data_IF_457957300372
#
_entry.id   IF_457957300372
#
_cell.length_a   1.000
_cell.length_b   1.000
_cell.length_c   1.000
_cell.angle_alpha   90.00
_cell.angle_beta   90.00
_cell.angle_gamma   90.00
#
_symmetry.space_group_name_H-M   'P 1'
#
loop_
_entity.id
_entity.type
_entity.pdbx_description
1 polymer ?
#
# COMPACT_ATOMS: atom_id res chain seq x y z
N UNK A 1 4.85 29.33 22.74
CA UNK A 1 4.19 29.56 21.98
C UNK A 1 3.95 27.99 20.79
N UNK A 2 2.52 27.40 20.89
CA UNK A 2 3.04 26.29 20.06
C UNK A 2 2.56 26.41 18.59
N UNK A 3 3.87 26.46 17.63
CA UNK A 3 4.72 26.14 16.58
C UNK A 3 3.38 25.81 15.48
N UNK A 4 2.32 26.74 15.02
CA UNK A 4 1.97 25.95 13.56
C UNK A 4 2.42 25.93 12.69
N UNK A 5 2.14 24.90 12.79
CA UNK A 5 3.26 23.75 11.00
C UNK A 5 1.85 22.97 9.98
N UNK A 6 1.72 23.71 9.40
CA UNK A 6 0.92 23.48 8.60
C UNK A 6 0.69 22.24 7.61
N UNK A 7 1.63 21.61 8.08
CA UNK A 7 2.09 19.91 7.54
C UNK A 7 1.40 19.28 8.25
N UNK A 8 0.82 19.36 9.62
CA UNK A 8 0.25 18.67 11.04
C UNK A 8 -1.05 18.94 10.65
N UNK A 9 -1.39 19.96 10.46
CA UNK A 9 -2.99 19.96 10.28
C UNK A 9 -3.51 18.77 9.99
N UNK A 10 -4.91 18.65 10.56
CA UNK A 10 -5.59 17.55 10.46
C UNK A 10 -6.29 17.58 9.16
N UNK A 11 -6.14 16.75 8.20
CA UNK A 11 -6.80 17.03 6.93
C UNK A 11 -8.45 16.81 6.64
N UNK A 12 -9.04 17.73 5.47
CA UNK A 12 -10.37 17.85 5.58
C UNK A 12 -10.81 16.44 5.27
N UNK A 13 -11.92 16.20 4.97
CA UNK A 13 -13.00 14.93 4.87
C UNK A 13 -12.45 15.21 2.95
N UNK A 14 -12.92 16.40 2.38
CA UNK A 14 -12.93 16.23 1.03
C UNK A 14 -11.36 16.17 0.47
N UNK A 15 -10.43 16.49 1.13
CA UNK A 15 -9.31 16.09 1.16
C UNK A 15 -8.97 14.48 0.77
N UNK A 16 -9.36 13.80 1.93
CA UNK A 16 -9.64 12.37 1.71
C UNK A 16 -10.15 12.01 0.93
N UNK A 17 -11.71 12.69 0.84
CA UNK A 17 -12.17 11.77 -0.62
C UNK A 17 -10.83 12.01 -2.06
N UNK A 18 -10.60 13.16 -2.37
CA UNK A 18 -9.52 12.78 -3.04
C UNK A 18 -8.64 12.17 -3.40
N UNK A 19 -8.13 11.73 -2.38
CA UNK A 19 -6.76 10.78 -1.90
C UNK A 19 -7.27 9.09 -2.40
N UNK A 20 -8.33 9.25 -2.03
CA UNK A 20 -9.32 7.43 -2.11
C UNK A 20 -9.36 7.61 -3.60
N UNK A 21 -10.08 8.22 -4.26
CA UNK A 21 -10.37 8.41 -5.30
C UNK A 21 -9.36 8.23 -6.48
N UNK A 22 -8.40 9.01 -6.18
CA UNK A 22 -6.91 8.37 -6.77
C UNK A 22 -6.26 6.87 -6.75
N UNK A 23 -6.41 6.70 -5.25
CA UNK A 23 -5.94 5.53 -5.05
C UNK A 23 -7.05 4.29 -5.56
N UNK A 24 -8.22 4.68 -6.25
CA UNK A 24 -8.88 3.60 -6.54
C UNK A 24 -8.85 3.28 -7.81
N UNK A 25 -7.91 4.22 -8.67
CA UNK A 25 -6.94 3.67 -9.74
C UNK A 25 -5.96 3.25 -9.97
N UNK A 26 -6.07 1.76 -10.10
CA UNK A 26 -4.70 0.20 -10.25
C UNK A 26 -3.68 0.73 -10.25
N UNK A 27 -3.26 1.76 -11.79
CA UNK A 27 -1.91 1.93 -12.23
C UNK A 27 -1.38 3.12 -11.52
N UNK A 28 -2.33 4.29 -11.04
CA UNK A 28 -1.88 5.12 -10.61
C UNK A 28 -1.80 4.93 -9.31
N UNK A 29 -2.90 4.47 -8.40
CA UNK A 29 -2.33 4.17 -7.10
C UNK A 29 -0.78 3.85 -6.64
N UNK A 30 -0.13 2.72 -7.19
CA UNK A 30 0.58 2.56 -6.71
C UNK A 30 2.23 3.35 -6.94
N UNK A 31 1.65 4.77 -8.33
CA UNK A 31 2.61 5.20 -8.35
C UNK A 31 2.72 6.75 -6.99
N UNK A 32 1.33 7.28 -6.79
CA UNK A 32 0.50 7.99 -5.89
C UNK A 32 1.14 7.67 -5.10
N UNK A 33 0.92 6.42 -4.43
CA UNK A 33 1.90 6.08 -2.93
C UNK A 33 3.02 6.07 -2.77
N UNK A 34 3.74 6.24 -3.89
CA UNK A 34 5.28 6.48 -3.69
C UNK A 34 5.80 7.93 -3.65
N UNK A 35 4.87 8.55 -4.46
CA UNK A 35 4.68 10.26 -4.83
C UNK A 35 4.24 11.01 -3.42
N UNK A 36 3.05 10.44 -2.64
CA UNK A 36 2.81 11.25 -1.43
C UNK A 36 3.60 10.49 -0.62
N UNK A 37 4.41 9.15 -0.20
CA UNK A 37 4.62 8.49 0.99
C UNK A 37 6.27 9.22 1.24
N UNK A 38 6.85 9.74 0.17
CA UNK A 38 8.20 10.41 -0.11
C UNK A 38 8.06 11.71 -0.01
N UNK A 39 7.45 12.36 -0.92
CA UNK A 39 6.87 13.95 -1.65
C UNK A 39 7.22 14.83 -0.06
N UNK A 40 6.64 16.22 -0.67
CA UNK A 40 6.37 17.20 0.62
C UNK A 40 4.93 17.45 -0.09
N UNK A 41 4.04 17.68 2.01
CA UNK A 41 3.10 18.08 1.95
C UNK A 41 2.05 17.09 3.34
N UNK A 42 1.10 17.35 3.99
CA UNK A 42 0.38 16.87 4.92
C UNK A 42 1.14 15.91 5.48
N UNK A 43 1.33 15.57 6.77
CA UNK A 43 2.08 14.05 7.48
C UNK A 43 0.81 13.18 7.35
N UNK A 44 -0.25 13.39 7.58
CA UNK A 44 -1.19 13.00 7.67
C UNK A 44 -1.60 11.70 6.56
N UNK A 45 -1.13 12.72 5.02
CA UNK A 45 -1.33 11.41 3.90
C UNK A 45 -0.33 10.75 3.87
N UNK A 46 0.91 11.28 3.61
CA UNK A 46 2.44 10.43 3.95
C UNK A 46 2.41 9.21 5.05
N UNK A 47 1.92 9.34 5.95
CA UNK A 47 1.68 8.30 6.93
C UNK A 47 0.86 7.42 6.81
N UNK A 48 -0.34 8.05 5.69
CA UNK A 48 -1.12 6.68 5.35
C UNK A 48 -0.65 6.04 3.83
N UNK A 49 0.32 6.52 3.52
CA UNK A 49 0.72 6.03 2.14
C UNK A 49 1.60 5.12 2.16
N UNK A 50 3.02 5.74 3.47
CA UNK A 50 3.83 4.76 3.66
C UNK A 50 3.00 3.59 4.33
N UNK A 51 1.97 3.73 5.63
CA UNK A 51 1.31 2.06 5.73
C UNK A 51 0.81 1.32 4.86
N UNK A 52 0.23 1.90 3.59
CA UNK A 52 -0.41 1.24 2.40
C UNK A 52 0.83 0.47 1.71
N UNK A 53 2.44 1.23 1.53
CA UNK A 53 3.22 0.59 0.72
C UNK A 53 3.59 -0.21 1.89
N UNK A 54 3.90 -0.43 2.94
CA UNK A 54 4.27 -1.32 3.85
C UNK A 54 3.47 -2.39 4.08
N UNK A 55 1.99 -1.91 3.78
CA UNK A 55 0.68 -3.27 3.60
C UNK A 55 0.94 -4.37 2.62
N UNK A 56 1.00 -3.67 1.43
CA UNK A 56 1.39 -3.89 -0.01
C UNK A 56 2.83 -4.83 -0.04
N UNK A 57 3.48 -4.60 0.57
CA UNK A 57 5.11 -5.39 0.99
C UNK A 57 4.54 -7.02 1.72
N UNK A 58 4.25 -6.20 2.73
CA UNK A 58 3.61 -7.66 3.45
C UNK A 58 2.66 -8.69 2.66
N UNK A 59 1.77 -7.95 1.37
CA UNK A 59 0.86 -8.85 1.27
C UNK A 59 1.67 -9.48 -0.27
N UNK A 60 2.44 -8.88 -1.15
CA UNK A 60 3.45 -9.55 -1.91
C UNK A 60 4.15 -11.15 -0.87
N UNK A 61 4.51 -10.60 0.29
CA UNK A 61 5.39 -11.80 0.67
C UNK A 61 4.40 -13.23 1.01
N UNK A 62 3.59 -12.62 1.62
CA UNK A 62 1.69 -13.61 2.17
C UNK A 62 2.03 -14.53 0.68
N UNK A 63 1.86 -13.62 -0.72
CA UNK A 63 1.42 -13.88 -1.76
C UNK A 63 2.20 -14.89 -2.28
N UNK A 64 3.53 -14.55 -2.09
CA UNK A 64 4.70 -15.75 -2.61
C UNK A 64 4.54 -17.14 -1.87
N UNK A 65 5.19 -16.35 -0.45
CA UNK A 65 4.58 -17.47 0.55
C UNK A 65 3.80 -18.57 0.04
N UNK A 66 2.06 -18.45 -0.32
CA UNK A 66 1.13 -19.01 -0.48
C UNK A 66 0.89 -20.11 -1.26
N UNK A 67 1.73 -19.23 -2.51
CA UNK A 67 2.08 -19.96 -4.12
C UNK A 67 3.12 -20.65 -4.27
N UNK A 68 4.32 -20.75 -3.31
CA UNK A 68 5.05 -21.70 -3.05
C UNK A 68 4.74 -23.15 -2.67
N UNK A 69 3.95 -22.48 -1.84
CA UNK A 69 3.47 -24.17 -0.70
C UNK A 69 2.63 -24.99 -1.45
N UNK A 70 1.52 -24.02 -2.06
CA UNK A 70 0.68 -24.86 -3.00
C UNK A 70 1.32 -25.21 -4.12
N UNK A 71 2.03 -24.37 -4.98
CA UNK A 71 2.76 -24.80 -6.49
C UNK A 71 3.50 -26.25 -6.23
N UNK A 72 4.12 -26.33 -4.78
CA UNK A 72 4.81 -27.05 -4.41
C UNK A 72 4.36 -28.51 -4.11
N UNK A 73 2.99 -28.37 -3.66
CA UNK A 73 2.22 -29.51 -3.56
C UNK A 73 1.27 -29.97 -4.94
N UNK A 74 1.13 -28.94 -5.96
CA UNK A 74 0.92 -29.83 -7.02
C UNK A 74 1.50 -30.41 -7.60
N UNK A 75 3.12 -30.01 -7.91
CA UNK A 75 3.88 -31.05 -8.17
C UNK A 75 4.31 -32.02 -7.65
N UNK A 76 4.32 -32.26 -6.32
CA UNK A 76 4.52 -33.24 -5.37
C UNK A 76 3.26 -34.24 -5.79
N UNK A 77 1.87 -33.98 -5.71
CA UNK A 77 1.09 -34.63 -6.09
C UNK A 77 0.61 -34.95 -7.75
N UNK A 78 1.30 -34.76 -8.50
CA UNK A 78 0.95 -35.35 -9.98
C UNK A 78 1.95 -36.03 -10.27
N UNK A 79 3.16 -35.97 -9.47
CA UNK A 79 4.26 -37.35 -9.41
C UNK A 79 4.10 -38.37 -8.72
N UNK A 80 2.82 -38.34 -7.83
CA UNK A 80 2.88 -39.44 -6.96
C UNK A 80 1.57 -40.28 -8.05
N UNK A 81 1.00 -39.73 -9.12
CA UNK A 81 -0.08 -40.52 -9.78
C UNK A 81 0.33 -41.36 -11.85
N UNK A 82 1.86 -41.39 -11.72
CA UNK A 82 2.97 -41.70 -12.71
C UNK A 82 3.72 -43.24 -12.08
#
# INVERSE_FOLDING_TARGET
>A
MNQYDPNKEVMSMGSWLITLIVLAIPCVNIIMYFVWAFGNGNENRKNFCRAGLIMMAISVVFMVLFYSIIGASIIAGTGAVA
#
